data_IF_289211987373
#
_entry.id   IF_289211987373
#
_cell.length_a   1.000
_cell.length_b   1.000
_cell.length_c   1.000
_cell.angle_alpha   90.00
_cell.angle_beta   90.00
_cell.angle_gamma   90.00
#
_symmetry.space_group_name_H-M   'P 1'
#
loop_
_entity.id
_entity.type
_entity.pdbx_description
1 polymer ?
#
# COMPACT_ATOMS: atom_id res chain seq x y z
N UNK A 1 6.54 -53.14 16.74
CA UNK A 1 6.00 -52.30 17.47
C UNK A 1 5.45 -51.03 16.75
N UNK A 2 4.84 -50.75 15.04
CA UNK A 2 4.83 -49.91 15.00
C UNK A 2 3.45 -49.24 15.06
N UNK A 3 3.94 -48.01 16.51
CA UNK A 3 2.90 -46.97 16.80
C UNK A 3 2.46 -46.36 15.45
N UNK A 4 1.13 -46.26 15.01
CA UNK A 4 -0.17 -45.78 14.33
C UNK A 4 0.18 -44.48 15.10
N UNK A 5 0.06 -43.27 13.88
CA UNK A 5 -0.42 -41.82 14.63
C UNK A 5 -1.22 -41.16 14.07
N UNK A 6 -1.39 -40.81 15.44
CA UNK A 6 -3.22 -40.54 15.79
C UNK A 6 -3.62 -39.52 14.63
N UNK A 7 -4.13 -39.90 13.47
CA UNK A 7 -5.01 -38.85 12.14
C UNK A 7 -5.98 -37.83 13.44
N UNK A 8 -5.80 -36.67 13.47
CA UNK A 8 -6.71 -35.57 13.78
C UNK A 8 -7.52 -35.30 12.45
N UNK A 9 -9.02 -35.80 12.98
CA UNK A 9 -9.84 -35.66 11.92
C UNK A 9 -10.01 -33.64 12.29
N UNK A 10 -9.47 -33.30 12.12
CA UNK A 10 -9.48 -31.56 11.86
C UNK A 10 -10.66 -31.56 10.60
N UNK A 11 -11.78 -31.37 10.79
CA UNK A 11 -12.74 -30.58 10.08
C UNK A 11 -11.92 -29.17 9.72
N UNK A 12 -11.42 -28.70 8.61
CA UNK A 12 -11.32 -27.57 8.62
C UNK A 12 -12.06 -26.37 8.33
N UNK A 13 -12.06 -25.70 8.84
CA UNK A 13 -12.78 -24.36 9.28
C UNK A 13 -13.79 -23.96 7.70
N UNK A 14 -12.92 -24.57 6.51
CA UNK A 14 -14.08 -24.41 5.53
C UNK A 14 -14.66 -25.43 5.02
N UNK A 15 -14.83 -26.65 5.48
CA UNK A 15 -16.05 -27.53 5.75
C UNK A 15 -17.10 -26.63 6.22
N UNK A 16 -17.04 -26.48 7.52
CA UNK A 16 -17.60 -25.63 8.21
C UNK A 16 -18.13 -24.83 7.54
N UNK A 17 -17.91 -23.62 6.99
CA UNK A 17 -18.56 -22.98 6.66
C UNK A 17 -19.37 -23.16 5.33
N UNK A 18 -18.82 -23.97 4.81
CA UNK A 18 -19.19 -24.52 3.29
C UNK A 18 -20.52 -25.23 3.50
N UNK A 19 -20.74 -25.78 4.84
CA UNK A 19 -21.54 -26.21 5.39
C UNK A 19 -23.10 -25.31 5.90
N UNK A 20 -22.30 -24.25 6.55
CA UNK A 20 -23.06 -23.21 7.28
C UNK A 20 -23.80 -22.19 5.35
N UNK A 21 -23.12 -22.33 4.83
CA UNK A 21 -23.32 -21.73 3.70
C UNK A 21 -24.56 -22.53 2.52
N UNK A 22 -24.19 -23.31 2.64
CA UNK A 22 -25.49 -24.44 2.00
C UNK A 22 -26.66 -24.57 3.01
N UNK A 23 -26.88 -24.41 4.29
CA UNK A 23 -27.51 -23.62 4.81
C UNK A 23 -28.76 -22.64 4.73
N UNK A 24 -27.74 -21.30 4.42
CA UNK A 24 -27.80 -20.19 4.73
C UNK A 24 -28.77 -19.98 3.73
N UNK A 25 -28.54 -20.86 1.98
CA UNK A 25 -28.96 -20.51 0.80
C UNK A 25 -30.37 -21.25 0.57
N UNK A 26 -30.29 -22.59 1.50
CA UNK A 26 -31.86 -23.83 1.49
C UNK A 26 -32.37 -22.46 2.14
N UNK A 27 -32.44 -21.80 3.59
CA UNK A 27 -33.30 -20.68 4.17
C UNK A 27 -33.82 -19.78 3.58
N UNK A 28 -32.77 -18.97 2.33
CA UNK A 28 -33.84 -17.92 1.45
C UNK A 28 -34.16 -18.47 0.11
N UNK A 29 -34.33 -20.12 0.14
CA UNK A 29 -34.94 -20.46 -0.87
C UNK A 29 -34.48 -20.73 -2.08
N UNK A 30 -32.90 -20.43 -2.21
CA UNK A 30 -31.90 -20.30 -3.20
C UNK A 30 -31.08 -21.42 -2.96
N UNK A 31 -31.85 -22.83 -3.36
CA UNK A 31 -31.60 -24.62 -3.25
C UNK A 31 -30.70 -24.66 -4.51
N UNK A 32 -30.72 -24.09 -5.42
CA UNK A 32 -30.31 -23.79 -7.05
C UNK A 32 -28.57 -23.27 -7.00
N UNK A 33 -28.23 -22.75 -5.82
CA UNK A 33 -27.10 -22.63 -5.93
C UNK A 33 -26.17 -23.18 -4.95
N UNK A 34 -26.96 -24.18 -4.11
CA UNK A 34 -25.67 -25.63 -3.62
C UNK A 34 -25.10 -26.32 -4.28
N UNK A 35 -24.16 -26.38 -4.81
CA UNK A 35 -23.32 -27.00 -5.61
C UNK A 35 -23.66 -28.56 -5.20
N UNK A 36 -24.43 -29.18 -6.08
CA UNK A 36 -24.85 -30.82 -5.86
C UNK A 36 -23.59 -31.15 -7.00
N UNK A 37 -22.92 -32.58 -5.84
CA UNK A 37 -21.90 -33.00 -6.36
C UNK A 37 -22.03 -34.26 -7.28
N UNK A 38 -23.01 -33.77 -8.25
CA UNK A 38 -23.40 -34.33 -9.15
C UNK A 38 -22.53 -34.87 -10.33
N UNK A 39 -21.81 -35.86 -10.48
CA UNK A 39 -21.20 -36.09 -11.58
C UNK A 39 -20.26 -34.86 -12.10
N UNK A 40 -18.86 -35.06 -12.56
CA UNK A 40 -17.44 -34.36 -12.90
C UNK A 40 -17.78 -34.01 -14.45
N UNK A 41 -19.10 -34.56 -14.92
CA UNK A 41 -19.77 -34.37 -16.71
C UNK A 41 -20.16 -33.70 -17.03
N UNK A 42 -20.87 -32.38 -16.43
CA UNK A 42 -21.27 -31.13 -16.43
C UNK A 42 -20.19 -29.47 -16.51
N UNK A 43 -19.23 -29.72 -16.04
CA UNK A 43 -18.14 -29.29 -16.13
C UNK A 43 -18.00 -28.89 -17.51
N UNK A 44 -17.62 -27.41 -17.75
CA UNK A 44 -17.80 -26.72 -19.65
C UNK A 44 -15.98 -26.86 -18.96
N UNK A 45 -15.53 -28.14 -20.21
CA UNK A 45 -13.97 -28.66 -20.25
C UNK A 45 -13.60 -27.11 -20.75
N UNK A 46 -12.97 -26.45 -20.10
CA UNK A 46 -12.34 -25.02 -20.21
C UNK A 46 -10.90 -25.89 -20.91
N UNK A 47 -10.60 -25.36 -22.35
CA UNK A 47 -9.54 -25.92 -22.93
C UNK A 47 -8.06 -25.20 -22.12
N UNK A 48 -7.81 -26.23 -21.38
CA UNK A 48 -6.59 -25.69 -20.59
C UNK A 48 -5.09 -25.24 -21.77
N UNK A 49 -5.59 -25.49 -22.48
CA UNK A 49 -4.40 -24.83 -23.40
C UNK A 49 -4.06 -23.04 -23.94
N UNK A 50 -5.34 -22.76 -23.68
CA UNK A 50 -5.56 -21.27 -24.46
C UNK A 50 -4.52 -20.38 -23.84
N UNK A 51 -4.47 -20.11 -22.24
CA UNK A 51 -3.69 -19.43 -21.58
C UNK A 51 -2.45 -19.77 -21.52
N UNK A 52 -1.59 -20.70 -21.84
CA UNK A 52 -0.45 -21.09 -21.90
C UNK A 52 -0.10 -20.71 -22.96
N UNK A 53 -0.91 -21.16 -24.35
CA UNK A 53 -0.31 -21.18 -25.77
C UNK A 53 -0.13 -19.45 -25.77
N UNK A 54 -1.17 -18.45 -24.82
CA UNK A 54 -1.67 -17.31 -25.28
C UNK A 54 -0.02 -16.39 -24.91
N UNK A 55 0.35 -16.96 -23.68
CA UNK A 55 1.44 -16.46 -22.41
C UNK A 55 2.45 -16.95 -23.31
N UNK A 56 3.06 -18.15 -23.74
CA UNK A 56 4.39 -18.38 -25.06
C UNK A 56 4.04 -17.50 -26.30
N UNK A 57 3.35 -17.38 -26.75
CA UNK A 57 3.05 -16.45 -27.43
C UNK A 57 3.38 -14.93 -27.71
N UNK A 58 3.00 -14.69 -26.24
CA UNK A 58 3.59 -12.98 -25.77
C UNK A 58 4.80 -12.90 -25.41
N UNK A 59 5.61 -14.06 -24.79
CA UNK A 59 7.27 -14.25 -24.45
C UNK A 59 7.64 -14.46 -25.28
N UNK A 60 7.31 -15.11 -26.46
CA UNK A 60 8.15 -15.13 -27.63
C UNK A 60 8.24 -13.35 -28.54
N UNK A 61 7.18 -12.88 -28.94
CA UNK A 61 7.03 -11.58 -29.07
C UNK A 61 7.89 -10.27 -28.33
N UNK A 62 7.95 -10.71 -26.53
CA UNK A 62 8.75 -9.57 -25.64
C UNK A 62 10.36 -9.88 -26.42
N UNK A 63 10.91 -11.21 -26.44
CA UNK A 63 12.05 -11.99 -26.58
C UNK A 63 12.37 -11.57 -28.62
N UNK A 64 11.70 -11.37 -29.48
CA UNK A 64 12.30 -10.97 -30.46
C UNK A 64 12.76 -9.58 -30.75
N UNK A 65 11.94 -8.70 -29.93
CA UNK A 65 12.46 -7.16 -30.17
C UNK A 65 13.43 -7.28 -29.11
N UNK A 66 13.91 -7.44 -28.19
CA UNK A 66 14.83 -7.37 -27.11
C UNK A 66 15.77 -7.75 -28.07
N UNK A 67 17.23 -6.90 -28.45
CA UNK A 67 18.65 -6.97 -28.04
C UNK A 67 19.41 -7.51 -26.39
N UNK A 68 18.91 -8.49 -26.23
CA UNK A 68 19.16 -9.65 -25.19
C UNK A 68 20.66 -9.20 -25.15
N UNK A 69 21.48 -8.43 -24.38
CA UNK A 69 22.86 -8.34 -24.49
C UNK A 69 23.49 -9.93 -24.43
N UNK A 70 24.15 -10.33 -24.97
CA UNK A 70 24.78 -11.72 -25.19
C UNK A 70 25.62 -11.73 -23.76
N UNK A 71 26.35 -11.21 -23.35
CA UNK A 71 26.76 -10.95 -22.01
C UNK A 71 26.16 -10.41 -20.96
N UNK A 72 25.03 -10.40 -21.05
CA UNK A 72 23.94 -10.00 -19.52
C UNK A 72 24.10 -11.52 -18.84
N UNK A 73 24.53 -11.04 -17.56
CA UNK A 73 24.91 -12.24 -16.64
C UNK A 73 23.54 -12.84 -15.90
N UNK A 74 22.88 -14.02 -16.35
CA UNK A 74 21.77 -14.75 -15.83
C UNK A 74 21.65 -14.74 -14.52
N UNK A 75 20.78 -14.91 -13.78
CA UNK A 75 20.40 -15.74 -12.17
C UNK A 75 21.22 -16.93 -12.34
N UNK A 76 21.41 -17.93 -13.55
CA UNK A 76 21.66 -18.93 -13.39
C UNK A 76 23.28 -18.84 -13.42
N UNK A 77 23.98 -17.66 -14.02
CA UNK A 77 25.51 -17.80 -14.06
C UNK A 77 26.22 -17.29 -12.31
N UNK A 78 25.24 -17.57 -11.36
CA UNK A 78 25.37 -17.20 -10.18
C UNK A 78 26.60 -17.68 -9.52
N UNK A 79 27.17 -18.94 -10.17
CA UNK A 79 28.08 -19.20 -9.81
C UNK A 79 29.75 -18.73 -10.20
N UNK A 80 29.31 -18.88 -11.63
CA UNK A 80 30.62 -18.22 -12.37
C UNK A 80 30.40 -16.64 -11.76
N UNK A 81 29.43 -15.56 -11.35
CA UNK A 81 29.78 -14.39 -11.09
C UNK A 81 30.58 -14.43 -8.97
N UNK A 82 29.75 -15.41 -8.76
CA UNK A 82 30.37 -16.05 -7.33
C UNK A 82 32.09 -15.78 -7.58
N UNK A 83 32.27 -16.81 -8.72
CA UNK A 83 33.86 -17.30 -8.06
C UNK A 83 34.44 -16.50 -8.93
N UNK A 84 34.31 -15.76 -10.09
CA UNK A 84 34.81 -14.25 -10.35
C UNK A 84 34.78 -13.31 -9.19
N UNK A 85 34.00 -12.85 -8.85
CA UNK A 85 33.87 -12.01 -6.82
C UNK A 85 34.65 -13.04 -6.22
N UNK A 86 35.00 -14.08 -6.24
CA UNK A 86 36.05 -14.82 -4.89
C UNK A 86 37.65 -14.57 -5.31
N UNK A 87 38.18 -14.53 -6.86
CA UNK A 87 39.42 -13.98 -7.36
C UNK A 87 39.62 -12.44 -7.15
N UNK A 88 38.34 -11.80 -7.50
CA UNK A 88 38.68 -10.35 -7.68
C UNK A 88 38.08 -9.65 -6.04
N UNK A 89 39.39 -9.31 -5.19
CA UNK A 89 39.19 -9.33 -4.00
C UNK A 89 38.53 -7.75 -4.30
N UNK A 90 37.04 -7.03 -4.41
CA UNK A 90 37.03 -5.43 -4.36
C UNK A 90 37.69 -5.11 -3.75
N UNK A 91 38.44 -3.19 -4.79
CA UNK A 91 39.77 -2.68 -3.91
C UNK A 91 38.70 -2.16 -2.55
N UNK A 92 39.18 -2.05 -1.50
CA UNK A 92 38.43 -1.92 -0.10
C UNK A 92 38.69 -0.54 -0.37
N UNK A 93 37.69 0.21 -0.94
CA UNK A 93 36.83 1.75 -0.90
C UNK A 93 36.84 2.23 0.64
N UNK A 94 38.05 3.29 0.56
CA UNK A 94 37.61 3.59 1.86
C UNK A 94 36.00 3.94 2.52
N UNK A 95 35.83 3.73 3.45
CA UNK A 95 34.07 4.16 3.42
C UNK A 95 34.54 5.27 4.31
N UNK A 96 35.26 6.33 4.11
CA UNK A 96 35.99 6.88 5.13
C UNK A 96 35.46 8.50 5.02
N UNK A 97 34.82 8.82 4.19
CA UNK A 97 34.30 9.95 3.34
C UNK A 97 32.62 10.51 3.45
N UNK A 98 32.01 9.49 3.38
CA UNK A 98 30.51 10.03 3.40
C UNK A 98 29.96 10.73 4.28
N UNK A 99 30.11 9.75 5.54
CA UNK A 99 29.73 10.01 6.71
C UNK A 99 30.46 11.53 7.52
N UNK A 100 31.46 11.64 7.58
CA UNK A 100 32.33 12.25 8.12
C UNK A 100 32.58 13.79 7.37
N UNK A 101 31.93 13.89 5.77
CA UNK A 101 32.03 15.13 5.11
C UNK A 101 30.36 15.16 5.61
N UNK A 102 29.45 14.56 5.75
CA UNK A 102 27.90 14.81 6.10
C UNK A 102 28.29 15.57 7.56
N UNK A 103 28.60 15.14 8.43
CA UNK A 103 28.75 15.45 9.55
C UNK A 103 29.08 17.22 9.54
N UNK A 104 30.54 17.18 9.14
CA UNK A 104 31.16 18.63 8.82
C UNK A 104 30.21 19.51 8.10
N UNK A 105 29.33 18.96 6.88
CA UNK A 105 28.63 20.03 6.36
C UNK A 105 27.23 20.39 7.80
N UNK A 106 26.94 18.91 8.06
CA UNK A 106 25.64 19.26 9.01
C UNK A 106 26.25 20.43 10.52
N UNK A 107 27.58 20.54 10.59
CA UNK A 107 28.06 21.58 11.70
C UNK A 107 28.30 23.34 10.94
N UNK A 108 28.05 22.80 9.68
CA UNK A 108 28.36 24.20 9.29
C UNK A 108 27.07 24.78 8.83
N UNK A 109 25.82 23.69 8.75
CA UNK A 109 24.84 24.40 8.55
C UNK A 109 23.94 25.14 9.61
N UNK A 110 24.38 24.14 10.96
CA UNK A 110 23.55 24.43 11.78
C UNK A 110 24.41 25.43 13.21
N UNK A 111 25.61 25.29 12.67
CA UNK A 111 26.82 25.99 13.64
C UNK A 111 26.59 25.52 14.95
N UNK A 112 26.95 26.13 16.36
CA UNK A 112 27.17 26.17 17.41
C UNK A 112 25.85 26.24 18.28
N UNK A 113 24.26 26.24 17.60
CA UNK A 113 23.36 26.14 17.76
C UNK A 113 22.77 24.72 18.91
N UNK A 114 22.45 24.65 19.66
CA UNK A 114 21.77 23.44 20.05
C UNK A 114 20.72 23.18 19.40
N UNK A 115 20.99 22.29 18.50
CA UNK A 115 19.98 21.27 17.72
C UNK A 115 18.46 20.79 18.97
N UNK A 116 17.61 21.39 18.38
CA UNK A 116 16.56 21.24 18.93
C UNK A 116 16.17 20.04 20.03
N UNK A 117 16.19 20.32 21.12
CA UNK A 117 16.26 19.18 22.30
C UNK A 117 15.35 17.39 21.62
N UNK A 118 15.39 16.82 21.65
CA UNK A 118 14.57 15.06 21.61
C UNK A 118 13.62 15.18 21.87
N UNK A 119 12.07 15.04 21.55
CA UNK A 119 10.88 15.24 22.24
C UNK A 119 10.59 14.25 23.36
N UNK A 120 11.42 13.70 23.71
CA UNK A 120 12.20 13.12 25.72
C UNK A 120 12.44 14.01 26.11
N UNK A 121 13.26 15.00 25.72
CA UNK A 121 14.01 15.82 26.76
C UNK A 121 13.61 16.98 26.76
N UNK A 122 12.30 17.59 26.06
CA UNK A 122 11.49 18.62 26.26
C UNK A 122 10.26 18.15 26.81
N UNK A 123 9.83 17.06 26.97
CA UNK A 123 8.77 16.38 28.55
C UNK A 123 10.10 16.19 29.34
N UNK A 124 10.80 16.08 30.07
CA UNK A 124 11.44 16.18 30.79
C UNK A 124 11.83 17.41 31.55
N UNK A 125 12.44 18.18 30.68
CA UNK A 125 12.31 19.63 30.65
C UNK A 125 10.76 20.10 31.25
N UNK A 126 9.81 19.95 30.92
CA UNK A 126 8.48 20.37 30.84
C UNK A 126 7.99 19.94 32.61
N UNK A 127 8.40 18.47 32.81
CA UNK A 127 7.80 17.97 34.11
C UNK A 127 8.75 18.90 34.90
N UNK A 128 9.99 19.10 34.74
CA UNK A 128 11.09 19.85 35.90
C UNK A 128 10.42 21.16 35.93
N UNK A 129 9.46 22.13 34.89
CA UNK A 129 9.27 23.18 34.70
C UNK A 129 7.81 23.57 35.65
N UNK A 130 7.18 22.45 35.43
CA UNK A 130 5.79 22.14 36.00
C UNK A 130 5.91 21.93 37.56
N UNK A 131 7.14 21.63 38.24
CA UNK A 131 7.05 21.22 39.55
C UNK A 131 7.43 22.83 40.10
N UNK A 132 7.83 23.94 39.71
CA UNK A 132 8.54 25.40 39.75
C UNK A 132 6.77 26.32 39.54
N UNK A 133 5.49 25.93 39.41
CA UNK A 133 4.61 26.52 39.44
C UNK A 133 3.60 26.83 39.94
N UNK A 134 3.47 25.99 41.04
CA UNK A 134 2.11 25.72 41.85
C UNK A 134 1.90 27.30 42.70
N UNK A 135 2.14 28.26 42.12
CA UNK A 135 1.99 29.69 42.54
C UNK A 135 2.09 30.59 41.74
N UNK A 136 0.73 31.01 41.08
CA UNK A 136 0.98 32.50 40.37
C UNK A 136 0.09 32.27 39.17
N UNK A 137 -1.41 32.66 39.41
CA UNK A 137 -2.35 33.76 38.52
C UNK A 137 -1.53 35.03 37.70
N UNK A 138 -1.32 34.36 36.56
CA UNK A 138 -1.64 35.64 35.25
C UNK A 138 -1.70 35.35 33.97
N UNK A 139 -2.90 35.72 33.51
CA UNK A 139 -3.74 36.00 32.19
C UNK A 139 -2.35 37.14 31.51
N UNK A 140 -2.62 36.85 30.27
CA UNK A 140 -2.67 37.90 29.28
C UNK A 140 -2.24 37.29 28.06
N UNK A 141 -3.03 37.00 26.95
CA UNK A 141 -3.29 37.65 25.91
C UNK A 141 -2.44 37.40 24.86
N UNK A 142 -2.05 36.52 23.96
CA UNK A 142 -1.78 36.45 22.70
C UNK A 142 -2.73 35.38 21.35
N UNK A 143 -3.99 35.99 21.49
CA UNK A 143 -4.56 35.89 20.07
C UNK A 143 -4.50 36.35 19.18
N UNK A 144 -3.78 35.01 18.37
CA UNK A 144 -3.00 34.92 17.02
C UNK A 144 -3.42 33.42 17.02
N UNK A 145 -4.42 33.24 17.07
CA UNK A 145 -5.10 31.76 16.78
C UNK A 145 -4.98 32.20 15.16
N UNK A 146 -4.10 31.32 14.45
CA UNK A 146 -3.93 30.72 13.09
C UNK A 146 -5.10 29.62 12.86
N UNK A 147 -6.37 29.90 12.21
CA UNK A 147 -6.94 29.70 11.98
C UNK A 147 -6.62 28.58 10.81
N UNK A 148 -6.27 27.45 11.62
CA UNK A 148 -5.80 26.14 10.94
C UNK A 148 -7.19 25.75 10.51
N UNK A 149 -7.64 26.26 8.88
CA UNK A 149 -8.00 25.44 8.35
C UNK A 149 -8.16 24.35 8.64
N UNK A 150 -8.80 22.71 8.82
CA UNK A 150 -8.67 21.68 9.10
C UNK A 150 -8.78 21.27 8.06
N UNK A 151 -7.77 20.15 7.60
CA UNK A 151 -7.72 19.19 6.34
C UNK A 151 -9.41 19.00 5.39
N UNK A 152 -9.92 18.80 6.93
CA UNK A 152 -11.44 18.84 6.11
C UNK A 152 -12.43 19.19 5.89
N UNK A 153 -11.98 20.84 6.41
CA UNK A 153 -13.14 22.12 6.12
C UNK A 153 -12.36 21.84 4.39
N UNK A 154 -11.27 22.06 4.08
CA UNK A 154 -11.18 21.92 3.31
C UNK A 154 -11.63 21.27 1.86
N UNK A 155 -11.29 19.37 2.55
CA UNK A 155 -11.87 18.80 1.41
C UNK A 155 -13.46 19.06 1.39
N UNK A 156 -13.77 19.31 2.02
CA UNK A 156 -15.67 20.01 2.21
C UNK A 156 -15.47 21.17 0.99
N UNK A 157 -14.87 22.17 1.00
CA UNK A 157 -15.26 23.33 0.10
C UNK A 157 -14.65 22.44 -1.41
N UNK A 158 -14.07 21.68 -1.65
CA UNK A 158 -13.49 21.22 -2.78
C UNK A 158 -14.39 20.39 -3.34
N UNK A 159 -15.11 19.72 -2.38
CA UNK A 159 -16.27 18.78 -2.81
C UNK A 159 -17.25 19.90 -3.05
N UNK A 160 -18.19 20.41 -2.48
CA UNK A 160 -18.93 21.37 -3.22
C UNK A 160 -18.47 22.06 -4.02
N UNK A 161 -17.49 22.44 -4.55
CA UNK A 161 -17.33 23.09 -6.06
C UNK A 161 -17.00 21.66 -6.57
N UNK A 162 -16.54 21.05 -6.72
CA UNK A 162 -16.71 19.78 -7.71
C UNK A 162 -17.86 19.53 -8.49
N UNK A 163 -19.10 19.52 -7.29
CA UNK A 163 -20.68 19.48 -7.25
C UNK A 163 -21.05 20.39 -8.30
N UNK A 164 -20.50 21.91 -7.75
CA UNK A 164 -21.28 23.04 -8.75
C UNK A 164 -20.62 22.75 -9.88
N UNK A 165 -19.48 22.35 -10.30
CA UNK A 165 -18.90 21.86 -11.76
C UNK A 165 -19.51 21.25 -12.58
N UNK A 166 -19.70 19.78 -11.88
CA UNK A 166 -20.65 18.52 -12.57
C UNK A 166 -21.81 19.32 -12.75
N UNK A 167 -22.47 20.05 -12.44
CA UNK A 167 -24.30 20.35 -12.51
C UNK A 167 -24.18 21.54 -13.57
N UNK A 168 -22.73 22.35 -13.76
CA UNK A 168 -23.04 23.10 -14.94
C UNK A 168 -22.17 22.40 -16.05
N UNK A 169 -21.67 21.36 -15.92
CA UNK A 169 -21.06 20.84 -16.82
C UNK A 169 -21.89 19.44 -17.53
N UNK A 170 -22.65 19.01 -17.03
CA UNK A 170 -23.37 17.45 -17.76
C UNK A 170 -25.11 18.00 -17.83
N UNK A 171 -25.68 18.90 -18.08
CA UNK A 171 -26.77 19.32 -18.81
C UNK A 171 -27.52 20.19 -17.95
N UNK A 172 -27.04 21.88 -18.77
CA UNK A 172 -28.70 22.77 -18.44
C UNK A 172 -28.51 23.37 -19.93
N UNK A 173 -28.78 22.47 -20.99
CA UNK A 173 -29.42 23.17 -22.25
C UNK A 173 -30.60 22.26 -22.48
N UNK A 174 -31.72 22.70 -21.44
CA UNK A 174 -33.08 22.74 -22.60
C UNK A 174 -34.05 22.56 -21.06
N UNK A 175 -34.25 24.44 -21.42
CA UNK A 175 -35.88 24.65 -21.07
C UNK A 175 -36.08 26.43 -20.66
N UNK A 176 -35.78 26.86 -21.82
CA UNK A 176 -36.15 28.32 -21.73
C UNK A 176 -36.76 28.31 -23.84
N UNK A 177 -37.27 28.05 -24.11
CA UNK A 177 -37.67 28.13 -25.43
C UNK A 177 -39.88 27.94 -25.55
N UNK A 178 -40.02 28.36 -24.32
CA UNK A 178 -41.88 27.54 -24.38
C UNK A 178 -42.65 29.10 -24.20
N UNK A 179 -42.24 30.73 -24.16
CA UNK A 179 -42.85 31.76 -24.21
C UNK A 179 -42.25 33.03 -25.44
N UNK A 180 -42.86 32.51 -26.51
CA UNK A 180 -43.06 33.37 -27.40
C UNK A 180 -43.86 33.44 -28.46
N UNK A 181 -45.37 32.71 -28.40
CA UNK A 181 -46.16 32.55 -29.26
C UNK A 181 -47.29 32.56 -28.09
N UNK A 182 -47.57 33.91 -27.80
CA UNK A 182 -49.25 34.42 -27.69
C UNK A 182 -49.08 35.81 -28.07
#
# INVERSE_FOLDING_TARGET
MSEGTPELKRDTTMKATAEEGAEFLKRQGNEDLVYKEEGDDDKPKMPKDTTIQATVKEAEKILENENIDEDAKTRGDQERIDAAKAESEPPKVPRDNTMVTTAAEGKEIIGDEAVGETRAQTQAMKDSAEEVTAGGDAKEDNEASLKRTSTMAETIQEGEEFLKKQKTSNGDSETEKAQEAS
#
